data_IF_201093306824
#
_entry.id   IF_201093306824
#
_cell.length_a   1.000
_cell.length_b   1.000
_cell.length_c   1.000
_cell.angle_alpha   90.00
_cell.angle_beta   90.00
_cell.angle_gamma   90.00
#
_symmetry.space_group_name_H-M   'P 1'
#
loop_
_entity.id
_entity.type
_entity.pdbx_description
1 polymer ?
#
# COMPACT_ATOMS: atom_id res chain seq x y z
N UNK A 1 12.23 2.14 22.23
CA UNK A 1 11.94 1.14 21.09
C UNK A 1 10.37 0.58 20.78
N UNK A 2 9.96 0.33 21.69
CA UNK A 2 8.79 -0.09 21.75
C UNK A 2 7.84 0.23 20.72
N UNK A 3 7.64 1.88 20.73
CA UNK A 3 6.56 2.61 20.02
C UNK A 3 7.70 2.39 18.01
N UNK A 4 8.66 2.24 18.20
CA UNK A 4 9.09 1.70 16.86
C UNK A 4 8.90 0.42 16.29
N UNK A 5 8.98 -0.52 17.37
CA UNK A 5 8.27 -1.84 16.92
C UNK A 5 7.11 -1.77 16.35
N UNK A 6 6.21 -1.09 17.28
CA UNK A 6 4.57 -1.32 17.21
C UNK A 6 4.58 -0.37 15.87
N UNK A 7 4.85 0.63 15.40
CA UNK A 7 5.07 1.12 13.97
C UNK A 7 5.38 0.19 13.35
N UNK A 8 6.75 -0.74 13.13
CA UNK A 8 7.14 -1.38 12.35
C UNK A 8 6.08 -2.64 11.69
N UNK A 9 5.54 -3.31 12.85
CA UNK A 9 4.27 -3.59 13.09
C UNK A 9 2.91 -3.29 11.91
N UNK A 10 2.88 -2.25 12.57
CA UNK A 10 1.37 -1.31 11.28
C UNK A 10 2.11 -0.89 10.40
N UNK A 11 3.04 -1.19 10.38
CA UNK A 11 3.50 -0.35 8.74
C UNK A 11 3.53 -1.92 7.76
N UNK A 12 4.15 -2.82 8.77
CA UNK A 12 3.80 -4.48 7.64
C UNK A 12 2.23 -4.75 8.05
N UNK A 13 1.62 -4.69 8.65
CA UNK A 13 -0.12 -4.87 8.11
C UNK A 13 -0.21 -4.00 7.61
N UNK A 14 -0.08 -2.29 7.24
CA UNK A 14 -0.24 -1.61 6.09
C UNK A 14 0.40 -2.25 4.46
N UNK A 15 1.23 -2.66 4.64
CA UNK A 15 1.60 -3.13 3.23
C UNK A 15 1.27 -4.07 2.90
N UNK A 16 0.60 -5.10 3.37
CA UNK A 16 -0.23 -6.34 3.30
C UNK A 16 -1.94 -5.98 2.72
N UNK A 17 -2.27 -4.50 3.73
CA UNK A 17 -3.42 -4.15 3.09
C UNK A 17 -3.26 -3.85 1.37
N UNK A 18 -2.36 -2.77 1.30
CA UNK A 18 -2.01 -2.53 0.08
C UNK A 18 -1.96 -3.35 -1.27
N UNK A 19 -1.28 -4.37 -0.46
CA UNK A 19 -1.46 -5.78 -1.27
C UNK A 19 -2.82 -6.39 -2.29
N UNK A 20 -3.84 -6.30 -0.79
CA UNK A 20 -4.63 -6.87 -1.34
C UNK A 20 -6.02 -5.33 -1.89
N UNK A 21 -5.29 -4.55 -1.75
CA UNK A 21 -6.29 -3.89 -2.31
C UNK A 21 -5.63 -3.40 -3.41
N UNK A 22 -4.47 -3.88 -3.90
CA UNK A 22 -3.98 -3.79 -5.34
C UNK A 22 -4.36 -4.87 -6.33
N UNK A 23 -4.41 -5.90 -5.52
CA UNK A 23 -5.08 -7.63 -5.93
C UNK A 23 -6.39 -7.62 -6.31
N UNK A 24 -7.33 -6.94 -5.55
CA UNK A 24 -8.42 -6.19 -5.92
C UNK A 24 -9.01 -5.53 -6.88
N UNK A 25 -8.30 -4.50 -6.74
CA UNK A 25 -8.11 -3.44 -8.04
C UNK A 25 -8.05 -4.03 -9.04
N UNK A 26 -6.81 -5.26 -9.80
CA UNK A 26 -6.54 -5.67 -10.80
C UNK A 26 -7.61 -6.40 -11.24
N UNK A 27 -8.13 -7.22 -10.09
CA UNK A 27 -9.25 -7.69 -10.87
C UNK A 27 -10.48 -6.84 -11.73
N UNK A 28 -10.67 -5.39 -10.63
CA UNK A 28 -11.86 -5.03 -11.64
C UNK A 28 -11.55 -4.82 -12.99
N UNK A 29 -12.64 -4.63 -14.19
CA UNK A 29 -12.71 -4.42 -15.45
C UNK A 29 -12.51 -2.72 -15.01
N UNK A 30 -11.76 -2.34 -17.02
CA UNK A 30 -11.51 -0.73 -16.69
C UNK A 30 -12.31 0.17 -16.74
N UNK A 31 -13.72 -0.09 -16.63
CA UNK A 31 -15.19 1.02 -16.06
C UNK A 31 -15.08 1.11 -15.18
N UNK A 32 -14.87 -0.43 -14.31
CA UNK A 32 -15.00 -0.17 -12.39
C UNK A 32 -13.90 0.68 -11.78
N UNK A 33 -12.12 0.40 -12.49
CA UNK A 33 -11.08 0.82 -11.82
C UNK A 33 -11.63 2.36 -12.35
N UNK A 34 -11.81 2.75 -13.72
CA UNK A 34 -12.10 4.28 -14.09
C UNK A 34 -13.13 5.09 -12.90
N UNK A 35 -14.23 4.10 -12.31
CA UNK A 35 -15.54 4.83 -11.64
C UNK A 35 -14.57 4.87 -10.08
N UNK A 36 -13.43 3.93 -9.57
CA UNK A 36 -13.09 4.21 -8.24
C UNK A 36 -12.16 5.53 -8.57
N UNK A 37 -11.52 5.49 -9.38
CA UNK A 37 -10.48 6.56 -9.41
C UNK A 37 -11.30 7.70 -9.65
N UNK A 38 -12.25 7.96 -10.48
CA UNK A 38 -13.35 9.19 -10.75
C UNK A 38 -13.78 10.05 -8.92
N UNK A 39 -13.70 8.63 -7.99
CA UNK A 39 -13.94 9.51 -6.83
C UNK A 39 -12.79 9.24 -5.62
N UNK A 40 -11.59 9.22 -6.30
CA UNK A 40 -10.33 8.92 -5.56
C UNK A 40 -9.85 10.51 -5.27
N UNK A 41 -9.37 10.98 -4.45
CA UNK A 41 -8.51 12.60 -3.98
C UNK A 41 -7.56 12.59 -5.01
N UNK A 42 -7.98 13.67 -5.40
CA UNK A 42 -6.28 13.83 -6.66
C UNK A 42 -5.25 13.94 -6.51
N UNK A 43 -4.33 13.75 -4.47
CA UNK A 43 -3.59 13.00 -4.06
C UNK A 43 -3.27 11.93 -4.53
N UNK A 44 -3.96 10.87 -3.95
CA UNK A 44 -4.28 9.77 -4.20
C UNK A 44 -3.77 8.88 -5.31
N UNK A 45 -2.63 7.74 -5.79
CA UNK A 45 -2.60 6.79 -6.75
C UNK A 45 -3.86 5.95 -7.05
N UNK A 46 -3.64 5.36 -8.22
CA UNK A 46 -3.70 3.98 -8.16
C UNK A 46 -3.52 3.26 -7.50
N UNK A 47 -4.39 1.70 -6.59
CA UNK A 47 -3.63 0.76 -5.85
C UNK A 47 -2.48 0.05 -6.15
N UNK A 48 -2.50 -0.02 -7.50
CA UNK A 48 -1.40 -0.57 -8.07
C UNK A 48 0.14 0.10 -8.20
N UNK A 49 -0.19 1.82 -8.24
CA UNK A 49 1.07 2.13 -7.89
C UNK A 49 1.41 2.70 -6.76
N UNK A 50 0.51 2.49 -6.30
CA UNK A 50 1.03 2.83 -4.37
C UNK A 50 1.21 1.74 -3.52
N UNK A 51 1.30 0.69 -3.99
CA UNK A 51 1.84 -0.66 -3.40
C UNK A 51 3.14 -0.90 -4.05
N UNK A 52 4.03 -0.69 -4.57
CA UNK A 52 5.31 -0.76 -4.28
C UNK A 52 6.44 0.39 -3.57
N UNK A 53 5.84 1.52 -3.27
CA UNK A 53 6.57 2.46 -2.50
C UNK A 53 6.44 2.42 -1.32
N UNK A 54 5.40 1.37 -0.95
CA UNK A 54 5.09 0.94 0.74
C UNK A 54 5.63 0.01 0.50
N UNK A 55 6.24 -1.16 0.46
CA UNK A 55 7.02 -2.06 0.06
C UNK A 55 8.58 -2.25 0.41
N UNK A 56 8.90 -0.96 -0.61
CA UNK A 56 9.87 -0.32 -0.47
C UNK A 56 10.48 0.34 0.75
N UNK A 57 9.70 1.17 1.61
CA UNK A 57 10.21 1.51 3.12
C UNK A 57 9.83 0.41 4.00
N UNK A 58 8.76 -0.50 3.77
CA UNK A 58 8.93 -1.78 5.20
C UNK A 58 10.42 -2.09 4.69
N UNK A 59 11.00 -2.82 3.10
CA UNK A 59 11.87 -2.84 3.35
C UNK A 59 13.25 -2.75 3.62
N UNK A 60 13.19 -1.12 3.73
CA UNK A 60 14.22 0.18 4.13
C UNK A 60 14.51 0.13 5.58
N UNK A 61 13.21 -0.07 6.19
CA UNK A 61 13.12 -0.70 7.83
C UNK A 61 13.88 -1.61 8.20
N UNK A 62 13.57 -2.70 7.80
CA UNK A 62 14.23 -4.32 7.38
C UNK A 62 15.50 -4.24 7.72
N UNK A 63 16.11 -3.69 6.96
CA UNK A 63 17.57 -3.09 6.20
C UNK A 63 18.59 -2.86 7.51
N UNK A 64 17.89 -1.48 8.06
CA UNK A 64 18.25 -0.59 9.36
C UNK A 64 18.62 -1.95 10.70
N UNK A 65 17.34 -2.59 10.55
CA UNK A 65 17.97 -3.34 11.97
C UNK A 65 18.71 -4.81 11.64
N UNK A 66 19.26 -4.85 10.50
CA UNK A 66 20.05 -6.06 10.63
C UNK A 66 21.62 -5.33 10.64
#
# INVERSE_FOLDING_TARGET
>A
MQELQDFVYELQRYADQTHNLKDTFEKLSETEKELVMTVAPPSLKAPNEYFQPVYEWLEAIHRLRE
#
